data_IF_218708933541
#
_entry.id   IF_218708933541
#
_cell.length_a   1.000
_cell.length_b   1.000
_cell.length_c   1.000
_cell.angle_alpha   90.00
_cell.angle_beta   90.00
_cell.angle_gamma   90.00
#
_symmetry.space_group_name_H-M   'P 1'
#
loop_
_entity.id
_entity.type
_entity.pdbx_description
1 polymer ?
#
# COMPACT_ATOMS: atom_id res chain seq x y z
N UNK A 1 -19.93 3.59 1.66
CA UNK A 1 -18.74 4.86 1.87
C UNK A 1 -17.56 4.20 1.47
N UNK A 2 -17.22 4.66 -0.13
CA UNK A 2 -16.05 4.17 -0.87
C UNK A 2 -14.59 4.46 -0.59
N UNK A 3 -13.97 3.56 0.17
CA UNK A 3 -12.68 3.65 0.69
C UNK A 3 -11.48 5.02 -0.50
N UNK A 4 -10.82 5.85 -0.21
CA UNK A 4 -9.92 6.63 -0.81
C UNK A 4 -8.87 6.26 -0.97
N UNK A 5 -8.29 5.14 -0.39
CA UNK A 5 -7.23 3.98 -0.87
C UNK A 5 -7.65 2.98 -1.58
N UNK A 6 -8.72 2.89 -1.93
CA UNK A 6 -9.25 2.02 -3.31
C UNK A 6 -10.25 2.36 -3.86
N UNK A 7 -11.15 3.19 -3.57
CA UNK A 7 -11.98 3.52 -4.93
C UNK A 7 -12.02 4.65 -6.12
N UNK A 8 -10.48 5.17 -5.43
CA UNK A 8 -9.93 6.34 -6.24
C UNK A 8 -9.60 5.92 -7.52
N UNK A 9 -9.48 6.40 -8.79
CA UNK A 9 -8.55 5.38 -9.77
C UNK A 9 -6.64 5.98 -9.68
N UNK A 10 -6.35 6.85 -9.19
CA UNK A 10 -5.40 7.48 -8.50
C UNK A 10 -4.24 6.16 -8.01
N UNK A 11 -5.20 5.50 -6.63
CA UNK A 11 -4.87 4.62 -5.94
C UNK A 11 -5.34 3.10 -6.38
N UNK A 12 -6.38 2.83 -7.32
CA UNK A 12 -6.16 1.55 -8.03
C UNK A 12 -4.60 1.87 -9.06
N UNK A 13 -4.23 2.80 -9.36
CA UNK A 13 -2.98 3.01 -10.44
C UNK A 13 -1.90 2.28 -9.44
N UNK A 14 -2.34 2.85 -8.15
CA UNK A 14 -0.36 2.16 -7.35
C UNK A 14 -0.92 1.21 -6.92
N UNK A 15 -2.03 0.32 -6.63
CA UNK A 15 -1.81 -1.03 -6.63
C UNK A 15 -2.17 -2.13 -8.11
N UNK A 16 -2.17 -1.43 -9.10
CA UNK A 16 -1.66 -1.92 -10.64
C UNK A 16 -0.31 -2.20 -10.82
N UNK A 17 -0.02 -1.52 -9.68
CA UNK A 17 2.48 -1.80 -9.97
C UNK A 17 2.56 -2.61 -8.95
N UNK A 18 1.96 -3.27 -8.22
CA UNK A 18 2.43 -3.80 -7.26
C UNK A 18 2.64 -5.44 -7.59
N UNK A 19 2.25 -5.72 -8.84
CA UNK A 19 2.06 -7.02 -9.79
C UNK A 19 1.23 -7.96 -8.34
N UNK A 20 1.60 -9.64 -8.77
CA UNK A 20 0.70 -10.69 -7.88
C UNK A 20 -0.92 -10.26 -7.35
N UNK A 21 -1.25 -11.02 -6.77
CA UNK A 21 -2.62 -10.64 -6.11
C UNK A 21 -2.95 -9.12 -5.65
N UNK A 22 -2.46 -8.30 -5.23
CA UNK A 22 -2.84 -6.76 -5.08
C UNK A 22 -3.33 -6.21 -6.77
N UNK A 23 -2.76 -6.40 -7.43
CA UNK A 23 -2.44 -5.97 -8.42
C UNK A 23 -4.43 -6.82 -9.24
N UNK A 24 -4.27 -7.75 -9.11
CA UNK A 24 -6.20 -8.46 -9.26
C UNK A 24 -7.02 -8.26 -8.32
N UNK A 25 -6.97 -7.33 -7.37
CA UNK A 25 -7.74 -6.82 -6.40
C UNK A 25 -8.60 -5.58 -7.03
N UNK A 26 -9.96 -5.63 -7.21
CA UNK A 26 -11.13 -5.11 -7.87
C UNK A 26 -11.55 -3.74 -6.87
N UNK A 27 -12.06 -3.19 -7.43
CA UNK A 27 -12.58 -1.89 -6.61
C UNK A 27 -13.81 -2.75 -6.00
N UNK A 28 -13.71 -2.73 -4.65
CA UNK A 28 -14.71 -3.01 -3.65
C UNK A 28 -15.39 -1.81 -3.50
N UNK A 29 -16.96 -1.56 -3.35
CA UNK A 29 -17.50 -0.86 -2.52
C UNK A 29 -17.71 -0.82 -1.00
N UNK A 30 -17.31 -1.74 -0.90
CA UNK A 30 -17.11 -2.62 0.74
C UNK A 30 -16.82 -1.21 1.41
N UNK A 31 -17.24 -1.22 2.99
CA UNK A 31 -16.97 -0.58 3.80
C UNK A 31 -15.13 -0.91 4.12
N UNK A 32 -14.34 0.31 4.51
CA UNK A 32 -12.58 -0.25 4.83
C UNK A 32 -12.01 -1.91 5.43
N UNK A 33 -13.23 -1.68 6.62
CA UNK A 33 -12.99 -3.07 7.56
C UNK A 33 -13.44 -4.43 6.79
N UNK A 34 -14.23 -4.44 5.92
CA UNK A 34 -14.35 -5.81 5.33
C UNK A 34 -13.47 -5.77 4.02
N UNK A 35 -12.65 -5.17 3.35
CA UNK A 35 -11.59 -4.67 2.51
C UNK A 35 -10.44 -5.71 2.99
N UNK A 36 -10.24 -5.12 4.69
CA UNK A 36 -8.85 -5.15 5.51
C UNK A 36 -8.70 -6.64 5.68
N UNK A 37 -10.59 -7.40 6.56
CA UNK A 37 -10.24 -8.46 6.41
C UNK A 37 -10.37 -9.50 5.50
N UNK A 38 -11.16 -9.08 4.58
CA UNK A 38 -10.98 -10.12 2.93
C UNK A 38 -9.18 -9.96 2.65
N UNK A 39 -8.55 -8.71 2.74
CA UNK A 39 -6.97 -9.03 2.36
C UNK A 39 -6.21 -10.18 3.24
N UNK A 40 -6.63 -9.66 4.68
CA UNK A 40 -5.83 -10.66 5.61
C UNK A 40 -6.02 -12.02 5.29
N UNK A 41 -6.92 -12.29 4.92
CA UNK A 41 -7.58 -13.85 4.83
C UNK A 41 -6.93 -14.13 3.11
N UNK A 42 -6.43 -13.42 2.36
CA UNK A 42 -6.61 -13.67 0.60
C UNK A 42 -4.79 -14.00 0.77
N UNK A 43 -4.42 -12.63 1.37
CA UNK A 43 -2.96 -12.87 0.91
C UNK A 43 -1.98 -12.84 2.00
N UNK A 44 -0.82 -13.66 1.31
CA UNK A 44 0.33 -13.88 2.39
C UNK A 44 1.01 -13.08 3.65
N UNK A 45 1.72 -13.22 4.34
CA UNK A 45 2.19 -12.05 5.43
C UNK A 45 2.99 -11.48 4.50
N UNK A 46 3.89 -11.85 3.57
CA UNK A 46 4.94 -10.88 3.10
C UNK A 46 4.00 -9.86 1.78
N UNK A 47 2.71 -10.54 1.40
CA UNK A 47 1.78 -9.68 0.70
C UNK A 47 1.02 -8.75 1.60
N UNK A 48 0.64 -9.09 2.53
CA UNK A 48 0.08 -8.16 3.82
C UNK A 48 1.23 -6.81 4.05
N UNK A 49 2.20 -7.18 4.28
CA UNK A 49 3.44 -6.19 4.66
C UNK A 49 3.37 -5.01 3.69
N UNK A 50 3.75 -5.74 2.37
CA UNK A 50 3.74 -4.56 1.43
C UNK A 50 2.25 -3.78 0.97
N UNK A 51 1.16 -4.61 1.21
CA UNK A 51 -0.04 -3.58 1.19
C UNK A 51 0.45 -2.75 2.15
N UNK A 52 0.37 -2.93 3.24
CA UNK A 52 0.43 -1.78 4.49
C UNK A 52 1.59 -0.78 4.51
N UNK A 53 2.40 -1.16 3.74
CA UNK A 53 3.69 0.07 3.64
C UNK A 53 2.78 1.23 2.32
N UNK A 54 2.64 0.43 1.29
CA UNK A 54 2.07 0.71 0.15
C UNK A 54 0.74 2.02 0.51
N UNK A 55 -0.29 0.84 1.04
CA UNK A 55 -1.13 1.72 2.00
C UNK A 55 -1.31 3.39 2.15
N UNK A 56 0.27 3.22 3.56
CA UNK A 56 0.49 4.22 3.95
C UNK A 56 1.14 5.18 3.33
N UNK A 57 2.40 4.79 2.49
CA UNK A 57 2.52 5.62 1.36
C UNK A 57 2.04 6.98 0.54
N UNK A 58 0.64 5.98 0.05
CA UNK A 58 -0.36 6.46 -0.70
C UNK A 58 -1.09 7.15 0.00
N UNK A 59 -1.23 6.89 1.46
CA UNK A 59 -1.68 7.74 1.94
C UNK A 59 -1.01 9.08 2.47
N UNK A 60 -0.01 9.16 2.50
CA UNK A 60 1.06 10.37 2.75
C UNK A 60 1.32 11.07 1.45
N UNK A 61 1.15 10.57 0.13
CA UNK A 61 0.58 11.11 -0.95
C UNK A 61 -0.49 12.23 -1.16
N UNK A 62 -1.26 11.52 -0.64
CA UNK A 62 -2.63 12.03 -1.01
C UNK A 62 -2.47 13.33 0.49
N UNK A 63 -1.74 13.46 1.60
CA UNK A 63 -1.86 14.21 2.35
C UNK A 63 -0.99 15.15 1.75
N UNK A 64 0.31 14.81 0.90
CA UNK A 64 0.97 16.05 -0.12
C UNK A 64 0.36 16.50 -0.83
N UNK A 65 -0.67 15.85 -1.50
CA UNK A 65 -1.63 16.67 -2.20
C UNK A 65 -2.51 17.61 -1.92
N UNK A 66 -2.83 17.13 -0.54
CA UNK A 66 -3.79 18.36 -0.12
C UNK A 66 -3.09 19.79 -0.01
N UNK A 67 -2.12 19.67 1.09
CA UNK A 67 -1.49 20.25 1.70
C UNK A 67 -0.54 20.91 0.73
N UNK A 68 0.57 20.81 -0.14
CA UNK A 68 1.64 21.19 -0.80
C UNK A 68 1.01 20.99 -2.19
N UNK A 69 -0.13 20.95 -2.76
CA UNK A 69 -0.30 20.70 -4.21
C UNK A 69 0.55 19.78 -4.55
N UNK A 70 1.43 18.83 -4.63
CA UNK A 70 2.24 18.52 -5.07
C UNK A 70 1.66 17.13 -5.35
N UNK A 71 1.36 16.26 -6.89
CA UNK A 71 1.27 15.14 -6.81
C UNK A 71 1.99 13.93 -7.23
N UNK A 72 2.30 12.95 -6.10
CA UNK A 72 3.45 11.95 -6.46
C UNK A 72 3.00 11.54 -7.65
N UNK A 73 4.32 10.65 -8.43
CA UNK A 73 4.22 9.51 -9.13
C UNK A 73 3.42 8.39 -8.61
N UNK A 74 2.85 7.74 -9.35
CA UNK A 74 2.92 5.90 -9.01
C UNK A 74 3.87 5.28 -8.67
N UNK A 75 4.64 5.63 -9.62
CA UNK A 75 6.04 4.51 -9.13
C UNK A 75 6.89 5.16 -7.39
N UNK A 76 7.25 6.34 -7.26
CA UNK A 76 7.61 6.61 -6.87
C UNK A 76 6.56 6.39 -5.35
N UNK A 77 5.37 6.19 -5.38
CA UNK A 77 4.56 5.73 -3.67
C UNK A 77 4.77 4.41 -3.75
N UNK A 78 5.00 3.31 -4.52
CA UNK A 78 5.31 2.08 -4.87
C UNK A 78 6.87 1.48 -3.90
N UNK A 79 7.91 2.30 -4.99
CA UNK A 79 9.33 2.48 -4.34
C UNK A 79 9.14 2.70 -2.89
N UNK A 80 8.73 3.47 -2.38
CA UNK A 80 8.52 4.60 -1.07
C UNK A 80 8.64 3.52 -0.07
N UNK A 81 7.18 2.78 -0.48
CA UNK A 81 6.33 2.11 0.56
C UNK A 81 7.17 0.34 0.34
N UNK A 82 7.64 0.07 -0.32
CA UNK A 82 8.52 -1.22 -0.03
C UNK A 82 9.81 -1.21 0.03
N UNK A 83 10.01 0.26 -0.32
CA UNK A 83 11.91 0.25 -0.28
C UNK A 83 12.07 0.07 1.60
N UNK A 84 11.21 1.60 2.32
CA UNK A 84 10.63 1.35 3.54
C UNK A 84 10.74 -0.24 4.48
N UNK A 85 9.91 -1.12 3.75
CA UNK A 85 9.94 -2.47 4.34
C UNK A 85 10.97 -3.00 4.09
N UNK A 86 11.78 -2.73 2.84
CA UNK A 86 12.81 -4.01 2.89
C UNK A 86 14.13 -3.30 3.76
N UNK A 87 14.15 -1.92 4.28
CA UNK A 87 14.72 -1.36 5.36
C UNK A 87 14.73 -1.41 6.50
N UNK A 88 13.77 -1.96 6.77
CA UNK A 88 12.90 -2.45 8.04
C UNK A 88 13.60 -3.85 8.40
N UNK A 89 13.12 -4.62 7.34
CA UNK A 89 13.46 -6.34 7.84
C UNK A 89 15.05 -6.02 7.53
N UNK A 90 15.79 -5.47 6.84
CA UNK A 90 17.39 -5.68 7.05
C UNK A 90 17.93 -5.54 8.36
N UNK A 91 17.09 -4.50 8.81
CA UNK A 91 17.56 -3.67 10.52
C UNK A 91 17.44 -4.83 11.56
N UNK A 92 16.04 -5.44 11.05
CA UNK A 92 15.78 -6.69 12.10
C UNK A 92 16.58 -7.75 12.13
N UNK A 93 17.26 -8.27 10.84
CA UNK A 93 17.85 -9.29 11.25
C UNK A 93 19.23 -9.12 11.30
N UNK A 94 19.78 -8.03 11.16
CA UNK A 94 21.11 -7.37 11.77
C UNK A 94 20.78 -7.53 13.39
N UNK A 95 19.81 -7.01 14.16
CA UNK A 95 19.29 -7.05 15.37
C UNK A 95 19.09 -8.18 16.09
N UNK A 96 18.58 -9.58 15.46
CA UNK A 96 18.57 -10.77 15.92
C UNK A 96 20.39 -11.99 15.86
N UNK A 97 21.09 -11.28 14.51
CA UNK A 97 22.46 -11.83 14.97
C UNK A 97 23.23 -11.55 15.51
N UNK A 98 22.86 -10.78 16.79
CA UNK A 98 23.67 -9.94 17.84
C UNK A 98 23.39 -10.51 19.06
#
# INVERSE_FOLDING_TARGET
MSHVLWACPYANGVWSKMGGKLQKCQISKEAFGNLVSHLFLYLKKEEVENWAVVAWSLWNARNRWIHERVQSSLESIVDRGVSLLRDYKRVQEKSESR
#
